data_IF_487310153422
#
_entry.id   IF_487310153422
#
_cell.length_a   1.000
_cell.length_b   1.000
_cell.length_c   1.000
_cell.angle_alpha   90.00
_cell.angle_beta   90.00
_cell.angle_gamma   90.00
#
_symmetry.space_group_name_H-M   'P 1'
#
loop_
_entity.id
_entity.type
_entity.pdbx_description
1 polymer ?
#
# COMPACT_ATOMS: atom_id res chain seq x y z
N UNK A 1 28.00 -104.49 -15.91
CA UNK A 1 27.18 -104.58 -15.21
C UNK A 1 27.85 -103.56 -13.78
N UNK A 2 27.46 -102.57 -13.58
CA UNK A 2 27.55 -101.62 -12.05
C UNK A 2 27.66 -100.26 -11.75
N UNK A 3 26.73 -100.10 -10.88
CA UNK A 3 26.43 -98.87 -10.20
C UNK A 3 27.06 -97.81 -10.29
N UNK A 4 27.25 -96.29 -10.70
CA UNK A 4 28.22 -95.13 -10.19
C UNK A 4 26.90 -94.57 -8.72
N UNK A 5 28.52 -93.80 -8.08
CA UNK A 5 27.94 -92.87 -7.26
C UNK A 5 28.31 -91.59 -6.97
N UNK A 6 27.68 -90.68 -7.21
CA UNK A 6 28.34 -89.45 -7.48
C UNK A 6 27.77 -88.38 -6.42
N UNK A 7 27.95 -87.58 -5.39
CA UNK A 7 27.27 -86.65 -4.44
C UNK A 7 27.58 -85.54 -4.95
N UNK A 8 26.38 -84.68 -5.47
CA UNK A 8 26.43 -83.18 -5.32
C UNK A 8 25.75 -82.71 -4.83
N UNK A 9 26.67 -81.19 -4.13
CA UNK A 9 26.28 -80.20 -2.95
C UNK A 9 25.18 -79.57 -3.47
N UNK A 10 24.14 -79.59 -2.90
CA UNK A 10 23.12 -78.22 -3.11
C UNK A 10 23.48 -76.83 -2.89
N UNK A 11 23.33 -76.10 -3.92
CA UNK A 11 23.63 -74.65 -3.91
C UNK A 11 22.02 -73.91 -3.67
N UNK A 12 21.68 -73.06 -2.53
CA UNK A 12 20.93 -72.14 -2.11
C UNK A 12 20.68 -71.16 -2.77
N UNK A 13 19.57 -70.69 -3.72
CA UNK A 13 19.86 -69.60 -4.32
C UNK A 13 18.35 -68.57 -3.35
N UNK A 14 19.22 -67.88 -2.79
CA UNK A 14 18.15 -66.99 -2.11
C UNK A 14 18.10 -65.60 -3.09
N UNK A 15 16.85 -65.37 -3.50
CA UNK A 15 16.45 -64.56 -4.73
C UNK A 15 15.99 -63.01 -3.76
N UNK A 16 16.95 -62.19 -3.68
CA UNK A 16 16.05 -60.76 -3.19
C UNK A 16 15.55 -60.20 -4.17
N UNK A 17 14.07 -60.07 -3.62
CA UNK A 17 13.48 -59.14 -5.27
C UNK A 17 13.51 -58.15 -4.24
N UNK A 18 13.82 -56.71 -4.65
CA UNK A 18 14.09 -55.47 -4.42
C UNK A 18 13.05 -54.71 -4.91
N UNK A 19 11.84 -54.70 -4.36
CA UNK A 19 11.01 -53.81 -4.59
C UNK A 19 11.06 -52.60 -4.54
N UNK A 20 11.56 -51.23 -5.16
CA UNK A 20 11.69 -50.11 -5.00
C UNK A 20 10.11 -49.70 -5.05
N UNK A 21 9.54 -49.06 -3.88
CA UNK A 21 8.70 -48.09 -3.97
C UNK A 21 9.07 -47.12 -4.38
N UNK A 22 8.42 -46.80 -5.53
CA UNK A 22 8.49 -45.00 -5.63
C UNK A 22 8.32 -44.18 -4.51
N UNK A 23 8.94 -44.15 -3.59
CA UNK A 23 8.48 -42.76 -2.81
C UNK A 23 8.34 -41.21 -3.61
N UNK A 24 7.01 -41.54 -3.30
CA UNK A 24 5.98 -40.07 -3.75
C UNK A 24 6.56 -39.21 -2.93
N UNK A 25 7.32 -38.48 -3.71
CA UNK A 25 7.75 -36.84 -3.48
C UNK A 25 6.61 -36.22 -3.32
N UNK A 26 6.18 -36.61 -1.81
CA UNK A 26 4.89 -35.45 -1.27
C UNK A 26 4.81 -34.11 -1.46
N UNK A 27 4.48 -33.46 -2.65
CA UNK A 27 4.92 -32.19 -3.08
C UNK A 27 4.27 -31.28 -2.00
N UNK A 28 4.76 -30.96 -1.17
CA UNK A 28 4.69 -30.10 -0.14
C UNK A 28 4.23 -28.93 -0.54
N UNK A 29 2.89 -28.99 0.13
CA UNK A 29 1.88 -27.90 -0.63
C UNK A 29 2.81 -26.26 -0.35
N UNK A 30 2.79 -25.89 -0.82
CA UNK A 30 3.63 -24.89 -0.85
C UNK A 30 2.65 -23.85 -0.23
N UNK A 31 3.20 -23.30 1.06
CA UNK A 31 2.60 -22.50 2.00
C UNK A 31 2.49 -21.57 1.33
N UNK A 32 1.10 -20.41 1.49
CA UNK A 32 0.63 -19.33 1.03
C UNK A 32 1.98 -18.10 1.59
N UNK A 33 1.89 -17.24 0.81
CA UNK A 33 3.67 -16.09 0.91
C UNK A 33 2.39 -15.71 2.62
N UNK A 34 3.84 -15.25 3.32
CA UNK A 34 3.46 -13.59 4.24
C UNK A 34 3.11 -12.31 3.22
N UNK A 35 2.32 -11.61 3.89
CA UNK A 35 2.18 -10.07 2.79
C UNK A 35 2.13 -9.20 3.90
N UNK A 36 3.01 -8.47 3.48
CA UNK A 36 3.56 -7.18 4.27
C UNK A 36 3.42 -6.05 3.32
N UNK A 37 1.81 -5.02 3.59
CA UNK A 37 1.21 -4.12 2.98
C UNK A 37 1.71 -2.77 3.69
N UNK A 38 2.49 -2.18 3.28
CA UNK A 38 3.43 -0.65 3.95
C UNK A 38 2.77 0.43 3.38
N UNK A 39 1.62 1.54 3.97
CA UNK A 39 1.66 2.61 3.35
C UNK A 39 2.59 3.73 4.06
N UNK A 40 2.63 4.64 3.18
CA UNK A 40 3.74 6.08 3.94
C UNK A 40 1.94 7.33 3.50
N UNK A 41 2.10 8.33 4.12
CA UNK A 41 1.10 9.48 4.50
C UNK A 41 1.74 10.61 3.83
N UNK A 42 0.72 11.05 2.64
CA UNK A 42 1.19 12.19 1.95
C UNK A 42 2.84 12.44 1.22
N UNK A 43 3.34 11.40 1.46
CA UNK A 43 4.96 11.13 0.60
C UNK A 43 4.22 11.21 -1.07
N UNK A 44 5.17 12.31 -1.46
CA UNK A 44 5.33 12.72 -2.64
C UNK A 44 6.17 12.18 -3.58
N UNK A 45 5.73 11.62 -5.02
CA UNK A 45 6.00 10.99 -5.72
C UNK A 45 7.55 11.29 -6.13
N UNK A 46 7.93 12.67 -5.94
CA UNK A 46 9.65 13.08 -5.88
C UNK A 46 10.21 13.00 -4.73
N UNK A 47 9.43 12.35 -3.85
CA UNK A 47 10.72 12.54 -2.33
C UNK A 47 11.51 11.39 -2.32
N UNK A 48 11.38 10.79 -2.95
CA UNK A 48 12.54 9.07 -2.48
C UNK A 48 13.86 9.42 -3.74
N UNK A 49 14.83 8.96 -3.00
CA UNK A 49 16.44 8.22 -3.98
C UNK A 49 16.17 7.54 -5.16
N UNK A 50 15.44 6.49 -4.65
CA UNK A 50 14.81 5.54 -5.88
C UNK A 50 13.90 6.27 -6.52
N UNK A 51 13.11 7.16 -6.62
CA UNK A 51 12.56 8.62 -7.52
C UNK A 51 13.18 9.86 -7.90
N UNK A 52 14.38 9.87 -7.71
CA UNK A 52 14.76 10.79 -8.40
C UNK A 52 15.75 11.87 -7.38
N UNK A 53 15.24 12.06 -6.51
CA UNK A 53 15.52 12.78 -5.10
C UNK A 53 16.93 12.30 -4.96
N UNK A 54 18.15 13.36 -4.65
CA UNK A 54 19.25 13.82 -4.31
C UNK A 54 19.79 14.26 -3.33
N UNK A 55 18.45 14.91 -2.42
CA UNK A 55 18.62 14.80 -1.24
C UNK A 55 18.26 14.02 -0.21
N UNK A 56 17.05 13.43 -0.13
CA UNK A 56 16.12 13.12 0.80
C UNK A 56 16.91 11.67 0.97
N UNK A 57 17.21 11.13 2.00
CA UNK A 57 17.99 9.81 2.42
C UNK A 57 17.42 8.77 3.18
N UNK A 58 16.88 7.81 1.58
CA UNK A 58 16.15 6.46 2.22
C UNK A 58 16.48 5.21 1.70
N UNK A 59 17.80 5.21 1.95
CA UNK A 59 18.56 3.93 1.47
C UNK A 59 17.67 1.94 1.94
N UNK A 60 16.52 2.44 2.65
CA UNK A 60 15.70 1.14 2.98
C UNK A 60 14.61 1.04 1.87
N UNK A 61 14.32 2.03 1.67
CA UNK A 61 13.60 1.95 0.43
C UNK A 61 14.13 2.33 -1.16
N UNK A 62 15.16 2.92 -1.08
CA UNK A 62 16.06 2.51 -2.50
C UNK A 62 16.81 0.68 -1.98
N UNK A 63 17.12 0.52 -1.28
CA UNK A 63 17.30 -1.16 -1.41
C UNK A 63 16.23 -2.03 -1.72
N UNK A 64 14.97 -1.64 -1.30
CA UNK A 64 13.48 -2.43 -1.66
C UNK A 64 13.39 -2.16 -2.84
N UNK A 65 13.65 -1.61 -3.68
CA UNK A 65 13.56 -0.90 -5.10
C UNK A 65 14.36 -1.63 -5.63
N UNK A 66 15.66 -1.71 -5.54
CA UNK A 66 17.22 -2.77 -6.12
C UNK A 66 16.85 -4.22 -5.96
N UNK A 67 15.34 -4.48 -4.99
CA UNK A 67 15.45 -5.64 -4.41
C UNK A 67 14.19 -6.46 -5.30
N UNK A 68 13.16 -5.39 -5.83
CA UNK A 68 12.41 -5.46 -6.19
C UNK A 68 11.70 -5.12 -7.68
N UNK A 69 10.45 -4.37 -7.78
CA UNK A 69 10.23 -3.66 -8.73
C UNK A 69 9.56 -2.13 -8.87
N UNK A 70 10.34 -1.30 -9.20
CA UNK A 70 9.42 0.28 -8.88
C UNK A 70 8.85 0.36 -9.49
N UNK A 71 7.19 1.09 -9.16
CA UNK A 71 6.19 1.18 -10.33
C UNK A 71 5.77 2.60 -10.12
N UNK A 72 6.23 3.04 -11.39
CA UNK A 72 6.22 4.39 -12.17
C UNK A 72 4.95 4.75 -12.39
N UNK A 73 4.09 4.05 -12.90
CA UNK A 73 2.89 4.45 -13.28
C UNK A 73 1.55 3.73 -12.25
N UNK A 74 1.87 3.45 -11.25
CA UNK A 74 0.52 3.15 -9.86
C UNK A 74 0.30 4.66 -8.97
N UNK A 75 -1.35 4.49 -9.47
CA UNK A 75 -2.01 5.37 -8.47
C UNK A 75 -3.05 5.04 -7.63
N UNK A 76 -3.24 5.87 -6.56
CA UNK A 76 -4.40 5.81 -5.28
C UNK A 76 -5.75 5.90 -6.37
N UNK A 77 -6.61 5.07 -6.08
CA UNK A 77 -8.24 5.46 -6.30
C UNK A 77 -8.38 6.69 -5.52
N UNK A 78 -8.30 7.80 -4.76
CA UNK A 78 -8.47 8.85 -4.49
C UNK A 78 -6.61 9.70 -3.80
N UNK A 79 -7.22 10.98 -4.04
CA UNK A 79 -6.27 12.00 -3.65
C UNK A 79 -6.19 12.32 -2.35
N UNK A 80 -7.08 11.47 -1.07
CA UNK A 80 -7.44 11.31 0.42
C UNK A 80 -7.02 10.39 1.35
N UNK A 81 -6.63 10.58 2.23
CA UNK A 81 -6.38 9.54 3.11
C UNK A 81 -7.81 8.40 3.51
N UNK A 82 -8.88 9.28 3.77
CA UNK A 82 -10.00 8.52 4.46
C UNK A 82 -10.51 7.16 3.21
N UNK A 83 -10.72 8.51 2.13
CA UNK A 83 -11.04 7.52 0.68
C UNK A 83 -9.98 6.44 0.16
N UNK A 84 -8.70 6.90 0.44
CA UNK A 84 -7.76 5.84 -0.89
C UNK A 84 -7.95 4.78 0.49
N UNK A 85 -7.51 4.92 1.76
CA UNK A 85 -7.65 3.41 3.10
C UNK A 85 -8.80 2.47 2.60
N UNK A 86 -9.99 3.25 2.35
CA UNK A 86 -11.26 3.23 2.15
C UNK A 86 -11.59 1.77 1.12
N UNK A 87 -10.73 2.15 -0.15
CA UNK A 87 -10.54 2.00 -1.22
C UNK A 87 -9.93 0.98 -1.62
N UNK A 88 -8.31 0.77 -0.99
CA UNK A 88 -7.33 0.01 -0.82
C UNK A 88 -7.92 -1.09 0.29
N UNK A 89 -8.48 -1.34 0.79
CA UNK A 89 -9.09 -2.39 1.99
C UNK A 89 -10.70 -2.76 0.98
N UNK A 90 -10.87 -1.92 -0.29
CA UNK A 90 -12.20 -3.00 -0.31
C UNK A 90 -12.03 -3.21 -1.84
N UNK A 91 -10.98 -2.94 -2.59
CA UNK A 91 -11.09 -3.00 -3.93
C UNK A 91 -11.75 -2.33 -4.69
N UNK A 92 -12.86 -1.22 -4.05
CA UNK A 92 -13.86 -0.71 -4.97
C UNK A 92 -13.86 0.29 -4.66
N UNK A 93 -14.24 1.10 -6.18
CA UNK A 93 -14.38 2.71 -6.17
C UNK A 93 -15.12 3.39 -5.11
N UNK A 94 -14.77 4.47 -4.78
CA UNK A 94 -15.44 5.39 -3.33
C UNK A 94 -17.10 5.74 -3.71
N UNK A 95 -17.53 5.72 -4.64
CA UNK A 95 -19.00 5.49 -4.68
C UNK A 95 -19.44 4.62 -4.47
N UNK A 96 -19.11 3.33 -4.86
CA UNK A 96 -19.57 1.49 -4.17
C UNK A 96 -19.84 1.52 -2.78
N UNK A 97 -18.94 2.45 -2.48
CA UNK A 97 -18.54 1.47 -0.72
C UNK A 97 -19.10 2.89 0.55
N UNK A 98 -19.62 4.13 -0.60
CA UNK A 98 -20.45 5.13 0.43
C UNK A 98 -19.27 6.09 0.95
N UNK A 99 -18.16 5.96 1.06
CA UNK A 99 -17.13 6.61 1.77
C UNK A 99 -16.19 7.53 0.99
N UNK A 100 -16.85 8.54 0.54
CA UNK A 100 -16.38 9.00 -0.74
C UNK A 100 -15.85 10.59 -0.41
N UNK A 101 -15.64 10.74 1.02
CA UNK A 101 -15.45 11.76 1.50
C UNK A 101 -14.26 11.82 2.74
N UNK A 102 -13.04 12.75 3.14
CA UNK A 102 -12.48 12.45 3.85
C UNK A 102 -12.92 12.98 5.36
N UNK A 103 -13.28 12.29 6.16
CA UNK A 103 -13.67 12.08 7.67
C UNK A 103 -13.37 13.17 8.62
N UNK A 104 -13.64 13.71 9.31
CA UNK A 104 -13.30 14.88 9.99
C UNK A 104 -13.16 14.28 11.17
N UNK A 105 -12.53 14.95 12.25
CA UNK A 105 -12.12 14.30 13.58
C UNK A 105 -13.53 13.56 14.46
N UNK A 106 -14.32 14.09 14.61
CA UNK A 106 -15.35 13.98 14.82
C UNK A 106 -16.41 12.64 14.56
N UNK A 107 -16.24 12.58 12.90
CA UNK A 107 -17.22 11.83 12.25
C UNK A 107 -16.47 10.21 11.97
N UNK A 108 -15.01 10.48 12.26
CA UNK A 108 -14.08 9.50 12.41
C UNK A 108 -14.26 8.32 13.60
N UNK A 109 -15.06 8.99 14.83
CA UNK A 109 -15.74 8.10 15.53
C UNK A 109 -17.32 7.99 15.72
N UNK A 110 -17.66 8.84 15.40
CA UNK A 110 -19.68 8.08 15.01
C UNK A 110 -19.48 7.62 13.79
N UNK A 111 -18.58 7.19 12.49
CA UNK A 111 -18.91 6.77 11.69
C UNK A 111 -18.27 6.02 11.20
N UNK A 112 -17.97 4.79 9.75
CA UNK A 112 -17.21 4.64 9.29
C UNK A 112 -17.57 3.88 8.29
N UNK A 113 -16.63 3.33 7.18
CA UNK A 113 -16.76 2.22 6.03
C UNK A 113 -17.93 1.36 6.27
N UNK A 114 -18.88 1.11 5.74
CA UNK A 114 -20.32 0.21 5.41
C UNK A 114 -19.35 -1.45 6.09
N UNK A 115 -20.49 -1.75 7.00
CA UNK A 115 -19.93 -3.34 7.60
C UNK A 115 -20.33 -4.38 6.39
N UNK A 116 -21.10 -4.12 5.44
CA UNK A 116 -21.42 -4.63 4.23
C UNK A 116 -20.01 -5.02 3.45
N UNK A 117 -19.41 -4.15 3.74
CA UNK A 117 -18.15 -3.87 2.90
C UNK A 117 -17.13 -5.25 3.61
N UNK A 118 -16.78 -6.42 2.82
CA UNK A 118 -15.31 -7.12 3.15
C UNK A 118 -14.21 -6.48 2.82
N UNK A 119 -13.46 -6.77 3.86
CA UNK A 119 -11.75 -5.99 3.62
C UNK A 119 -11.17 -7.35 3.48
N UNK A 120 -9.95 -6.82 3.18
CA UNK A 120 -8.52 -7.85 2.87
C UNK A 120 -8.26 -8.81 3.84
N UNK A 121 -8.64 -8.75 5.01
CA UNK A 121 -8.57 -9.31 6.26
C UNK A 121 -9.25 -10.56 5.94
N UNK A 122 -10.68 -10.22 5.97
CA UNK A 122 -11.60 -11.18 5.69
C UNK A 122 -11.61 -11.70 4.96
N UNK A 123 -10.77 -11.83 3.53
CA UNK A 123 -10.68 -12.53 2.70
C UNK A 123 -9.40 -13.46 2.80
N UNK A 124 -8.66 -13.09 3.77
CA UNK A 124 -7.31 -13.62 4.40
C UNK A 124 -7.43 -14.79 5.17
N UNK A 125 -8.18 -14.29 6.10
CA UNK A 125 -8.21 -15.57 7.21
C UNK A 125 -9.21 -16.57 7.06
N UNK A 126 -10.07 -17.00 6.30
CA UNK A 126 -10.05 -17.97 5.25
C UNK A 126 -9.63 -19.01 4.75
N UNK A 127 -8.22 -18.58 3.90
CA UNK A 127 -6.80 -18.92 3.64
C UNK A 127 -6.02 -18.80 4.95
N UNK A 128 -5.90 -19.05 5.88
CA UNK A 128 -4.72 -19.06 7.38
C UNK A 128 -4.13 -18.21 7.63
N UNK A 129 -4.45 -17.17 7.37
CA UNK A 129 -3.94 -16.08 7.76
C UNK A 129 -4.12 -15.29 8.92
N UNK A 130 -2.98 -15.37 9.74
CA UNK A 130 -2.83 -14.04 10.97
C UNK A 130 -2.45 -13.08 10.42
N UNK A 131 -4.05 -11.69 10.79
CA UNK A 131 -4.00 -10.71 10.39
C UNK A 131 -3.56 -9.45 11.51
N UNK A 132 -3.07 -8.48 10.92
CA UNK A 132 -2.62 -7.47 12.06
C UNK A 132 -2.65 -6.00 10.83
N UNK A 133 -3.22 -5.02 12.25
CA UNK A 133 -2.96 -3.44 11.35
C UNK A 133 -2.40 -2.46 12.76
N UNK A 134 -1.15 -2.50 12.03
CA UNK A 134 -0.19 -1.30 12.73
C UNK A 134 0.13 0.06 12.18
N UNK A 135 -1.27 1.66 12.75
CA UNK A 135 -0.99 2.47 12.76
C UNK A 135 -2.34 3.19 12.50
N UNK A 136 -2.08 3.95 11.26
CA UNK A 136 -3.44 4.66 10.97
C UNK A 136 -4.80 4.01 10.62
N UNK A 137 -5.56 4.11 10.98
CA UNK A 137 -6.60 3.31 10.52
C UNK A 137 -7.75 4.51 9.68
N UNK A 138 -8.37 5.66 9.94
CA UNK A 138 -8.83 6.55 9.32
C UNK A 138 -10.06 5.91 8.22
N UNK A 139 -10.63 5.13 8.62
CA UNK A 139 -12.09 4.61 7.99
C UNK A 139 -13.12 4.61 8.58
N UNK A 140 -13.09 5.20 9.56
CA UNK A 140 -13.91 5.00 10.62
C UNK A 140 -13.72 4.23 12.35
N UNK A 141 -14.05 4.76 13.16
CA UNK A 141 -14.01 3.63 14.68
C UNK A 141 -15.16 3.69 15.37
N UNK A 142 -16.26 4.01 14.77
CA UNK A 142 -17.69 3.57 15.48
C UNK A 142 -17.49 1.84 15.77
N UNK A 143 -18.36 1.47 16.30
CA UNK A 143 -18.67 0.25 16.64
C UNK A 143 -19.41 -0.67 15.35
N UNK A 144 -18.36 -1.39 15.27
CA UNK A 144 -18.41 -2.38 13.86
C UNK A 144 -17.32 -1.64 12.87
N UNK A 145 -16.91 -0.58 13.10
CA UNK A 145 -16.20 -0.20 12.05
C UNK A 145 -14.52 -0.38 12.29
N UNK A 146 -14.32 -0.76 13.71
CA UNK A 146 -12.86 -0.70 13.90
C UNK A 146 -11.91 -1.80 13.25
N UNK A 147 -10.78 -1.82 13.72
CA UNK A 147 -9.83 -3.24 12.91
C UNK A 147 -10.38 -4.31 13.14
N UNK A 148 -9.91 -4.38 14.68
CA UNK A 148 -10.88 -5.79 15.19
C UNK A 148 -11.59 -6.52 14.71
N UNK A 149 -12.94 -5.62 14.66
CA UNK A 149 -13.81 -6.08 14.28
C UNK A 149 -14.41 -6.12 12.75
N UNK A 150 -13.58 -5.30 11.55
CA UNK A 150 -13.37 -5.79 10.30
C UNK A 150 -12.62 -6.86 9.92
N UNK A 151 -11.97 -7.76 10.83
CA UNK A 151 -11.22 -8.87 10.71
C UNK A 151 -9.66 -8.76 11.06
N UNK A 152 -9.52 -7.94 11.25
CA UNK A 152 -7.90 -7.83 11.73
C UNK A 152 -7.98 -8.80 13.56
N UNK A 153 -6.62 -9.96 13.61
CA UNK A 153 -6.80 -10.13 14.57
C UNK A 153 -6.19 -9.67 15.86
N UNK A 154 -5.68 -8.38 15.78
CA UNK A 154 -4.65 -7.70 16.03
C UNK A 154 -4.58 -5.96 15.56
N UNK A 155 -4.77 -5.08 16.62
CA UNK A 155 -4.07 -3.59 16.15
C UNK A 155 -3.90 -2.98 17.19
N UNK A 156 -2.74 -2.19 16.61
CA UNK A 156 -2.07 -1.40 17.62
C UNK A 156 -1.93 -0.06 16.47
N UNK A 157 -2.82 1.36 16.74
CA UNK A 157 -2.39 2.03 16.01
C UNK A 157 -3.44 3.54 16.64
N UNK A 158 -4.05 4.33 15.47
CA UNK A 158 -5.12 5.52 15.90
C UNK A 158 -6.10 5.63 15.02
N UNK A 159 -7.07 6.42 15.24
CA UNK A 159 -8.25 5.85 14.77
C UNK A 159 -8.46 7.50 13.47
N UNK A 160 -7.93 8.70 14.16
CA UNK A 160 -8.08 9.26 13.46
C UNK A 160 -7.22 9.49 12.12
N UNK A 161 -7.22 11.30 11.51
CA UNK A 161 -6.91 11.32 10.15
C UNK A 161 -5.03 11.96 10.15
N UNK A 162 -4.82 11.70 11.94
CA UNK A 162 -3.46 12.02 11.40
C UNK A 162 -3.02 12.53 13.31
N UNK A 163 -2.22 11.76 13.85
CA UNK A 163 -1.35 12.39 15.47
C UNK A 163 -0.23 13.04 14.98
N UNK A 164 0.14 13.85 16.38
CA UNK A 164 1.48 14.26 16.63
C UNK A 164 1.85 12.73 17.13
N UNK A 165 3.31 12.46 16.60
CA UNK A 165 4.55 11.62 16.50
C UNK A 165 4.74 11.03 18.05
N UNK A 166 4.93 12.06 18.91
CA UNK A 166 5.07 11.65 20.20
C UNK A 166 3.99 11.38 21.73
N UNK A 167 2.85 12.18 21.54
CA UNK A 167 1.92 12.04 22.09
C UNK A 167 0.85 11.65 21.66
N UNK A 168 0.76 11.03 20.47
CA UNK A 168 -0.17 10.09 19.67
C UNK A 168 -1.36 11.17 20.52
N UNK A 169 -1.47 12.46 20.09
CA UNK A 169 -3.04 13.80 20.22
C UNK A 169 -3.11 14.10 18.55
N UNK A 170 -4.83 14.07 18.20
CA UNK A 170 -5.35 15.03 17.46
C UNK A 170 -6.59 15.92 17.62
N UNK A 171 -6.66 16.89 17.33
CA UNK A 171 -7.89 17.29 17.95
C UNK A 171 -8.42 17.48 19.24
N UNK A 172 -7.32 17.35 20.21
CA UNK A 172 -7.48 17.63 21.25
C UNK A 172 -8.01 16.06 22.07
N UNK A 173 -7.50 15.47 21.41
CA UNK A 173 -7.93 14.21 22.02
C UNK A 173 -6.51 12.98 21.57
N UNK A 174 -6.64 11.89 23.09
CA UNK A 174 -5.17 11.14 22.89
C UNK A 174 -5.91 9.90 22.06
N UNK A 175 -4.85 9.87 21.21
CA UNK A 175 -5.83 8.28 20.01
C UNK A 175 -4.59 7.30 19.72
N UNK A 176 -4.10 6.65 21.01
CA UNK A 176 -3.34 5.30 20.34
C UNK A 176 -3.96 4.22 20.92
N UNK A 177 -4.61 3.27 20.75
CA UNK A 177 -5.26 1.97 21.06
C UNK A 177 -4.68 0.59 20.70
N UNK A 178 -4.71 -0.24 21.83
CA UNK A 178 -4.23 -1.65 21.63
C UNK A 178 -5.76 -2.41 21.02
N UNK A 179 -6.46 -3.03 20.04
CA UNK A 179 -7.47 -3.94 19.98
C UNK A 179 -8.35 -2.56 20.01
N UNK A 180 -9.47 -2.81 21.44
CA UNK A 180 -10.45 -1.85 21.76
C UNK A 180 -10.20 -0.67 22.26
N UNK A 181 -8.38 -0.81 23.24
CA UNK A 181 -8.19 -0.53 24.82
C UNK A 181 -7.15 0.80 24.41
N UNK A 182 -7.73 1.87 24.65
CA UNK A 182 -6.81 3.33 24.60
C UNK A 182 -5.50 2.82 25.62
N UNK A 183 -4.69 3.16 24.90
CA UNK A 183 -3.36 2.86 25.86
C UNK A 183 -2.28 4.44 25.45
N UNK A 184 -1.27 4.85 26.55
CA UNK A 184 -0.52 5.37 26.66
C UNK A 184 1.02 5.18 26.71
N UNK A 185 1.16 4.73 25.26
CA UNK A 185 2.51 4.61 24.70
C UNK A 185 3.23 5.65 24.71
N UNK A 186 4.85 5.91 24.75
CA UNK A 186 5.95 6.62 25.45
C UNK A 186 6.87 6.37 24.10
N UNK A 187 6.65 7.25 22.95
CA UNK A 187 7.89 6.94 22.18
C UNK A 187 7.50 7.54 20.40
N UNK A 188 8.44 7.34 19.36
CA UNK A 188 7.42 7.99 18.32
C UNK A 188 6.88 6.91 17.24
N UNK A 189 5.31 7.62 16.41
CA UNK A 189 4.63 6.49 16.48
C UNK A 189 4.80 5.33 15.73
N UNK A 190 5.85 6.37 14.53
CA UNK A 190 6.60 5.61 12.77
C UNK A 190 7.40 4.13 13.81
N UNK A 191 8.52 4.24 14.83
CA UNK A 191 9.04 3.44 15.71
C UNK A 191 8.25 2.35 16.02
N UNK A 192 6.99 2.92 16.86
CA UNK A 192 5.98 1.91 17.59
C UNK A 192 5.61 0.94 16.84
N UNK A 193 5.16 1.57 15.83
CA UNK A 193 3.85 0.67 14.71
C UNK A 193 5.23 -0.63 13.63
N UNK A 194 6.38 -0.11 14.03
CA UNK A 194 7.54 -1.04 13.47
C UNK A 194 8.07 -2.27 14.53
N UNK A 195 7.63 -1.69 15.90
CA UNK A 195 8.44 -2.54 17.12
C UNK A 195 6.73 -3.52 16.78
N UNK A 196 5.90 -3.24 16.47
CA UNK A 196 4.56 -4.12 16.72
C UNK A 196 4.80 -4.84 15.33
N UNK A 197 5.09 -4.27 14.02
CA UNK A 197 4.94 -5.38 12.96
C UNK A 197 6.25 -6.70 13.44
N UNK A 198 7.55 -5.96 13.97
CA UNK A 198 8.68 -6.97 14.41
C UNK A 198 8.35 -8.23 15.04
N UNK A 199 7.86 -7.45 16.28
CA UNK A 199 7.05 -8.68 17.22
C UNK A 199 6.19 -9.66 16.60
N UNK A 200 5.22 -9.20 15.96
CA UNK A 200 4.32 -10.06 15.20
C UNK A 200 4.76 -10.76 13.89
N UNK A 201 5.79 -10.64 13.41
CA UNK A 201 6.98 -11.13 12.48
C UNK A 201 7.27 -12.54 13.14
N UNK A 202 7.91 -12.52 14.51
CA UNK A 202 8.76 -13.07 15.15
C UNK A 202 7.48 -14.34 15.73
N UNK A 203 6.66 -13.47 16.25
CA UNK A 203 5.52 -14.55 16.93
C UNK A 203 5.32 -15.84 16.06
N UNK A 204 4.63 -15.25 14.58
CA UNK A 204 3.87 -15.83 13.44
C UNK A 204 4.62 -16.57 12.15
N UNK A 205 6.07 -17.03 12.49
CA UNK A 205 7.21 -17.40 12.04
C UNK A 205 6.37 -18.50 10.70
N UNK A 206 5.37 -19.64 11.79
CA UNK A 206 5.34 -21.01 11.13
C UNK A 206 3.71 -21.13 10.73
N UNK A 207 3.27 -19.84 10.09
CA UNK A 207 2.17 -19.56 9.73
C UNK A 207 2.11 -18.60 8.90
N UNK A 208 1.23 -18.06 7.46
CA UNK A 208 0.62 -17.28 6.49
C UNK A 208 0.66 -16.19 7.30
N UNK A 209 1.09 -14.87 7.23
CA UNK A 209 0.58 -13.70 8.21
C UNK A 209 -0.02 -12.64 7.01
N UNK A 210 -0.55 -11.21 7.70
CA UNK A 210 -0.60 -10.36 6.71
C UNK A 210 -0.49 -9.66 7.12
N UNK A 211 0.26 -8.36 7.12
CA UNK A 211 0.36 -7.21 8.42
C UNK A 211 -0.01 -5.89 7.02
N UNK A 212 -1.16 -5.18 7.85
CA UNK A 212 -0.96 -3.68 7.37
C UNK A 212 -0.47 -3.23 7.77
N UNK A 213 0.77 -2.39 7.59
CA UNK A 213 1.38 -1.35 8.29
C UNK A 213 1.35 0.52 7.48
N UNK A 214 0.21 0.93 7.91
CA UNK A 214 -0.15 2.31 7.56
C UNK A 214 0.32 3.28 8.47
N UNK A 215 1.46 3.56 8.23
CA UNK A 215 2.11 4.89 9.19
C UNK A 215 1.28 6.35 8.98
N UNK A 216 1.62 7.01 9.19
CA UNK A 216 1.23 8.31 9.28
C UNK A 216 2.04 9.80 8.94
N UNK A 217 3.69 9.10 8.59
CA UNK A 217 4.60 9.92 8.55
C UNK A 217 4.06 10.21 7.05
N UNK A 218 4.83 10.76 6.24
CA UNK A 218 5.00 12.38 6.71
C UNK A 218 4.13 13.07 6.61
N UNK A 219 2.65 12.88 7.15
CA UNK A 219 1.65 13.81 6.91
C UNK A 219 2.00 15.32 7.87
N UNK A 220 1.33 16.24 6.99
CA UNK A 220 1.32 17.71 7.35
C UNK A 220 0.88 18.14 9.04
N UNK A 221 1.97 18.41 9.88
CA UNK A 221 1.69 19.02 10.84
C UNK A 221 0.65 20.10 11.22
N UNK A 222 -0.99 19.64 11.60
CA UNK A 222 -2.05 20.77 11.49
C UNK A 222 -2.38 21.21 12.99
N UNK A 223 -3.10 22.54 12.97
CA UNK A 223 -3.42 23.18 14.46
C UNK A 223 -3.96 21.99 14.93
N UNK A 224 -4.10 20.84 15.12
CA UNK A 224 -4.85 19.45 15.49
C UNK A 224 -3.66 18.78 15.93
N UNK A 225 -3.14 18.78 15.57
CA UNK A 225 -1.31 17.82 16.03
C UNK A 225 -0.65 18.45 17.07
N UNK A 226 -1.24 19.93 18.50
CA UNK A 226 -0.30 19.86 19.02
C UNK A 226 -1.11 20.09 20.33
N UNK A 227 -0.47 20.14 21.63
CA UNK A 227 -1.09 20.60 22.49
C UNK A 227 -0.72 21.75 22.56
N UNK A 228 -1.43 21.97 23.90
CA UNK A 228 -1.20 24.19 24.17
C UNK A 228 0.49 24.07 24.66
N UNK A 229 0.61 25.48 23.88
CA UNK A 229 2.15 25.54 23.75
C UNK A 229 3.00 25.03 23.22
N UNK A 230 2.79 23.85 21.80
CA UNK A 230 3.44 23.45 21.05
C UNK A 230 2.93 24.01 19.87
N UNK A 231 4.18 23.59 19.11
CA UNK A 231 4.17 24.47 17.73
C UNK A 231 3.95 23.18 16.49
N UNK A 232 3.25 23.67 15.47
CA UNK A 232 2.75 22.69 14.52
C UNK A 232 4.02 22.13 13.53
N UNK A 233 4.96 21.40 13.95
CA UNK A 233 6.01 20.96 13.39
C UNK A 233 6.31 19.33 12.96
N UNK A 234 6.74 18.73 12.23
CA UNK A 234 6.97 17.55 11.86
C UNK A 234 8.23 17.19 12.63
N UNK A 235 8.05 15.98 13.25
CA UNK A 235 8.64 15.53 14.80
C UNK A 235 9.25 14.46 14.36
N UNK A 236 10.75 14.15 14.42
CA UNK A 236 11.10 13.03 13.84
C UNK A 236 12.23 12.81 15.20
N UNK A 237 12.85 11.71 15.49
CA UNK A 237 13.70 11.13 16.56
C UNK A 237 15.37 11.75 16.24
N UNK A 238 16.09 12.42 17.71
CA UNK A 238 17.50 12.73 16.93
C UNK A 238 18.28 12.38 15.83
N UNK A 239 18.57 11.10 15.83
CA UNK A 239 19.65 10.08 14.67
C UNK A 239 18.74 10.55 13.30
N UNK A 240 17.35 10.87 12.66
CA UNK A 240 17.01 11.14 11.71
C UNK A 240 17.53 12.50 11.36
N UNK A 241 17.57 13.59 12.12
CA UNK A 241 17.97 14.86 11.92
C UNK A 241 19.63 15.04 11.71
N UNK A 242 20.36 13.90 12.23
CA UNK A 242 21.72 13.83 12.46
C UNK A 242 22.62 13.05 11.68
N UNK A 243 21.46 12.26 10.31
CA UNK A 243 21.40 12.15 9.03
C UNK A 243 22.13 12.87 7.94
N UNK A 244 21.52 14.05 8.29
CA UNK A 244 21.96 15.25 7.93
C UNK A 244 22.45 16.07 7.73
N UNK A 245 23.54 16.24 9.57
CA UNK A 245 23.71 16.99 10.22
C UNK A 245 22.90 18.29 11.04
N UNK A 246 21.68 18.12 10.84
CA UNK A 246 20.77 18.80 11.57
C UNK A 246 21.08 18.92 13.18
N UNK A 247 20.30 19.70 13.54
CA UNK A 247 20.40 20.17 14.75
C UNK A 247 18.24 19.60 15.02
N UNK A 248 18.10 18.68 16.26
CA UNK A 248 16.79 18.28 16.49
C UNK A 248 15.95 19.23 16.44
N UNK A 249 16.57 20.69 17.14
CA UNK A 249 15.86 21.71 17.73
C UNK A 249 15.44 22.76 16.39
N UNK A 250 15.60 22.00 15.54
CA UNK A 250 15.78 23.19 13.99
C UNK A 250 13.93 23.79 13.84
N UNK A 251 13.65 24.37 13.63
CA UNK A 251 12.60 25.26 12.97
C UNK A 251 12.31 25.67 11.60
N UNK A 252 13.06 25.14 10.32
CA UNK A 252 12.95 24.80 9.39
C UNK A 252 12.17 23.69 8.80
N UNK A 253 11.06 23.67 8.04
CA UNK A 253 10.06 22.51 7.98
C UNK A 253 10.89 21.71 7.16
N UNK A 254 11.82 21.89 5.95
CA UNK A 254 12.05 21.76 4.98
C UNK A 254 13.17 20.19 5.20
N UNK A 255 14.11 20.74 6.57
CA UNK A 255 15.22 20.04 7.31
C UNK A 255 13.82 19.32 8.58
N UNK A 256 12.87 19.08 8.89
CA UNK A 256 11.91 18.43 9.67
C UNK A 256 11.59 17.65 9.04
N UNK A 257 10.94 17.60 7.72
CA UNK A 257 10.08 16.60 6.56
C UNK A 257 10.88 16.12 5.89
N UNK A 258 12.48 16.47 6.10
CA UNK A 258 13.36 15.28 5.05
C UNK A 258 13.49 14.63 6.41
N UNK A 259 14.11 14.67 7.51
CA UNK A 259 14.25 13.85 9.00
C UNK A 259 13.31 12.85 9.23
N UNK A 260 11.44 13.57 9.05
CA UNK A 260 10.35 12.62 9.03
C UNK A 260 10.65 11.35 8.23
N UNK A 261 11.12 11.49 6.81
CA UNK A 261 10.70 10.84 5.69
C UNK A 261 12.28 9.92 5.81
N UNK A 262 13.40 10.34 6.61
CA UNK A 262 14.15 9.28 6.77
C UNK A 262 14.23 7.91 8.08
N UNK A 263 13.47 8.73 9.17
CA UNK A 263 12.76 7.89 10.35
C UNK A 263 11.54 7.02 9.78
N UNK A 264 10.72 7.34 8.73
CA UNK A 264 9.96 6.58 8.00
C UNK A 264 10.87 5.28 7.58
N UNK A 265 11.68 5.20 6.64
CA UNK A 265 12.67 4.47 5.55
C UNK A 265 13.20 3.70 7.09
N UNK A 266 13.76 4.40 8.05
CA UNK A 266 14.65 3.43 8.73
C UNK A 266 13.75 2.78 9.89
N UNK A 267 12.70 2.95 10.33
CA UNK A 267 11.52 1.87 10.55
C UNK A 267 10.62 1.08 9.78
N UNK A 268 10.78 1.41 8.31
CA UNK A 268 10.45 0.54 7.10
C UNK A 268 12.42 -0.70 7.42
N UNK A 269 12.70 -0.38 6.85
CA UNK A 269 14.37 -0.73 6.97
C UNK A 269 14.08 -1.97 8.20
N UNK A 270 14.12 -1.99 9.36
CA UNK A 270 13.79 -2.55 10.61
C UNK A 270 12.42 -3.94 10.35
N UNK A 271 11.73 -3.79 9.76
CA UNK A 271 10.50 -4.25 9.51
C UNK A 271 11.03 -5.42 8.24
N UNK A 272 11.73 -5.14 7.36
CA UNK A 272 12.99 -5.26 6.50
C UNK A 272 13.52 -6.76 7.21
N UNK A 273 14.57 -6.02 7.84
CA UNK A 273 15.50 -7.20 8.43
C UNK A 273 15.19 -8.09 9.12
N UNK A 274 13.95 -7.45 9.96
CA UNK A 274 13.25 -8.91 10.72
C UNK A 274 12.88 -9.89 9.83
N UNK A 275 12.13 -9.87 8.59
CA UNK A 275 11.30 -10.53 7.73
C UNK A 275 12.94 -11.46 7.49
N UNK A 276 14.19 -10.74 6.94
CA UNK A 276 15.48 -11.09 6.65
C UNK A 276 16.02 -12.61 7.87
N UNK A 277 15.31 -11.54 8.79
CA UNK A 277 15.97 -12.74 10.53
C UNK A 277 15.56 -13.86 10.28
N UNK A 278 13.74 -13.86 10.75
CA UNK A 278 13.21 -14.45 10.49
C UNK A 278 13.44 -15.52 9.56
N UNK A 279 13.91 -15.61 8.49
CA UNK A 279 14.26 -16.39 7.28
C UNK A 279 13.03 -16.34 6.35
N UNK A 280 12.48 -15.33 6.51
CA UNK A 280 10.80 -15.04 5.49
C UNK A 280 10.99 -14.11 4.29
N UNK A 281 11.72 -13.54 4.10
CA UNK A 281 12.17 -12.78 2.97
C UNK A 281 11.72 -13.36 1.79
N UNK A 282 11.84 -14.77 1.30
CA UNK A 282 11.94 -15.25 0.02
C UNK A 282 10.23 -15.69 -0.62
N UNK A 283 9.30 -15.83 1.01
CA UNK A 283 8.05 -16.39 1.00
C UNK A 283 7.06 -15.32 1.47
N UNK A 284 8.11 -13.91 1.57
CA UNK A 284 7.07 -12.54 1.26
C UNK A 284 6.93 -11.69 0.45
N UNK A 285 5.54 -11.42 0.33
CA UNK A 285 4.92 -10.59 -0.71
C UNK A 285 4.83 -8.83 -0.06
N UNK A 286 6.22 -8.14 -0.57
CA UNK A 286 5.86 -6.54 -0.22
C UNK A 286 5.42 -5.67 -0.67
N UNK A 287 4.38 -5.31 -0.30
CA UNK A 287 3.59 -3.99 -1.50
C UNK A 287 4.07 -2.52 -0.57
N UNK A 288 4.98 -1.68 -0.71
CA UNK A 288 4.85 -0.29 -0.30
C UNK A 288 4.14 0.86 -1.26
N UNK A 289 3.93 1.69 -0.71
CA UNK A 289 3.13 2.88 -1.75
C UNK A 289 2.45 4.20 -0.52
N UNK A 290 2.68 5.10 -1.33
CA UNK A 290 2.30 6.53 -0.25
C UNK A 290 0.46 6.33 -0.58
N UNK A 291 -0.23 6.32 0.38
CA UNK A 291 -1.50 6.58 -0.05
C UNK A 291 -2.47 7.60 -0.78
N UNK A 292 -1.66 9.13 -0.44
CA UNK A 292 -1.94 9.71 -1.86
C UNK A 292 -0.61 10.71 -2.16
N UNK A 293 -0.47 11.60 -2.91
CA UNK A 293 0.68 12.61 -3.50
C UNK A 293 0.72 13.80 -2.47
N UNK A 294 1.88 13.95 -2.29
CA UNK A 294 1.83 15.07 -1.28
C UNK A 294 1.44 16.22 -1.35
N UNK A 295 0.69 16.90 0.08
CA UNK A 295 -0.36 18.24 -0.15
C UNK A 295 1.28 19.33 -0.69
N UNK A 296 0.58 20.05 -1.65
CA UNK A 296 1.06 21.81 -2.07
C UNK A 296 0.27 22.70 -1.28
N UNK A 297 0.94 22.92 -0.37
CA UNK A 297 0.80 23.83 0.64
C UNK A 297 1.17 25.80 0.05
N UNK A 298 0.57 25.99 -1.48
CA UNK A 298 1.29 27.03 -2.28
C UNK A 298 1.15 28.14 -1.34
N UNK A 299 -0.45 28.38 -0.85
CA UNK A 299 -0.98 29.08 -0.19
C UNK A 299 -0.06 30.00 0.78
N UNK A 300 0.61 28.86 1.97
CA UNK A 300 1.22 28.98 2.82
C UNK A 300 2.42 29.40 2.79
N UNK A 301 2.86 29.14 1.26
CA UNK A 301 4.31 29.28 1.21
C UNK A 301 5.10 28.35 1.37
N UNK A 302 4.63 27.01 1.54
CA UNK A 302 5.19 25.66 1.76
C UNK A 302 4.98 24.68 1.39
N UNK A 303 6.18 24.33 0.66
CA UNK A 303 6.36 23.68 -0.39
C UNK A 303 7.19 22.67 0.12
N UNK A 304 7.38 21.68 0.79
CA UNK A 304 8.76 20.99 1.45
C UNK A 304 8.29 19.47 1.16
N UNK A 305 7.69 19.14 0.52
CA UNK A 305 7.17 17.70 -0.16
C UNK A 305 7.54 17.87 -1.75
N UNK A 306 7.69 16.68 -2.70
CA UNK A 306 7.87 17.14 -3.89
C UNK A 306 6.65 15.94 -4.80
N UNK A 307 5.84 16.60 -5.60
CA UNK A 307 5.45 15.73 -6.55
C UNK A 307 6.12 15.66 -7.77
N UNK A 308 7.08 16.17 -7.88
CA UNK A 308 7.98 16.44 -9.49
C UNK A 308 8.47 15.07 -10.07
N UNK A 309 8.17 15.07 -11.30
CA UNK A 309 7.56 15.95 -12.28
C UNK A 309 5.87 16.27 -12.20
N UNK A 310 5.39 15.23 -11.61
CA UNK A 310 3.84 15.47 -11.59
C UNK A 310 3.52 16.75 -11.07
N UNK A 311 2.01 17.24 -11.85
CA UNK A 311 1.67 18.47 -11.66
C UNK A 311 0.90 18.01 -9.95
N UNK A 312 0.75 19.53 -9.60
CA UNK A 312 0.19 19.46 -8.22
C UNK A 312 0.11 18.71 -7.12
N UNK A 313 -0.94 18.19 -5.95
CA UNK A 313 -0.72 17.04 -5.00
C UNK A 313 -1.75 16.68 -4.55
N UNK A 314 -2.16 16.02 -3.70
CA UNK A 314 -3.50 15.84 -3.04
C UNK A 314 -3.92 17.28 -1.82
N UNK A 315 -5.00 17.67 -2.26
CA UNK A 315 -6.38 16.85 -2.69
C UNK A 315 -6.92 17.10 -3.92
N UNK A 316 -6.41 17.11 -5.04
CA UNK A 316 -6.48 17.18 -6.51
C UNK A 316 -6.12 15.87 -7.31
N UNK A 317 -6.89 16.12 -8.28
CA UNK A 317 -6.71 14.88 -9.33
C UNK A 317 -5.95 14.84 -10.43
N UNK A 318 -5.19 15.95 -10.56
CA UNK A 318 -3.95 16.27 -10.91
C UNK A 318 -3.11 15.30 -10.75
N UNK A 319 -1.82 14.26 -11.97
CA UNK A 319 -1.05 13.31 -11.74
C UNK A 319 -0.42 13.23 -9.98
N UNK A 320 -0.14 14.89 -9.54
CA UNK A 320 1.00 14.93 -8.49
C UNK A 320 -0.07 14.54 -6.95
N UNK A 321 -1.34 14.46 -7.32
CA UNK A 321 -2.46 13.60 -6.10
C UNK A 321 -2.86 12.70 -6.17
N UNK A 322 -2.84 11.41 -7.08
CA UNK A 322 -3.00 10.82 -7.56
C UNK A 322 -1.95 9.05 -8.13
N UNK A 323 -1.36 9.85 -8.64
CA UNK A 323 0.29 9.01 -9.10
C UNK A 323 1.08 9.07 -7.85
N UNK A 324 1.28 7.60 -7.26
CA UNK A 324 2.14 7.98 -5.94
C UNK A 324 3.45 7.00 -6.20
N UNK A 325 4.85 6.99 -5.44
CA UNK A 325 5.52 6.17 -5.44
C UNK A 325 5.03 5.10 -5.00
N UNK A 326 5.45 3.88 -5.47
CA UNK A 326 4.85 2.56 -5.15
C UNK A 326 5.95 1.60 -5.55
N UNK A 327 6.23 0.25 -4.75
CA UNK A 327 7.84 -0.85 -4.98
C UNK A 327 6.87 -1.74 -4.54
N UNK A 328 7.21 -2.88 -5.36
CA UNK A 328 7.06 -4.10 -4.62
C UNK A 328 8.15 -5.55 -4.29
N UNK A 329 8.32 -6.33 -4.01
CA UNK A 329 9.61 -7.12 -3.89
C UNK A 329 8.67 -8.29 -3.76
N UNK A 330 8.85 -9.23 -4.62
CA UNK A 330 8.01 -11.02 -4.20
C UNK A 330 9.72 -11.19 -5.06
N UNK A 331 10.07 -12.24 -4.22
CA UNK A 331 11.45 -13.12 -5.07
C UNK A 331 10.76 -14.14 -5.58
N UNK A 332 11.38 -14.49 -6.43
CA UNK A 332 11.22 -15.84 -7.27
C UNK A 332 9.85 -15.11 -8.33
N UNK A 333 8.92 -14.01 -8.23
CA UNK A 333 8.35 -13.70 -9.17
C UNK A 333 8.24 -12.68 -9.82
N UNK A 334 8.85 -10.97 -9.04
CA UNK A 334 9.17 -10.36 -9.50
C UNK A 334 10.36 -9.91 -9.54
N UNK A 335 10.98 -9.58 -11.12
CA UNK A 335 12.19 -9.32 -11.34
C UNK A 335 12.88 -8.22 -10.31
N UNK A 336 14.19 -8.29 -9.87
CA UNK A 336 15.10 -7.24 -8.83
C UNK A 336 15.62 -6.44 -9.52
N UNK A 337 15.40 -5.20 -9.38
CA UNK A 337 15.63 -3.95 -9.60
C UNK A 337 14.95 -3.58 -11.50
N UNK A 338 13.98 -3.89 -11.00
CA UNK A 338 13.39 -4.03 -12.88
C UNK A 338 12.43 -2.17 -12.38
N UNK A 339 12.10 -2.11 -13.87
CA UNK A 339 11.18 -0.60 -13.63
C UNK A 339 9.95 -1.38 -13.79
N UNK A 340 8.83 -0.83 -13.27
CA UNK A 340 7.17 -1.32 -14.50
C UNK A 340 6.84 -0.08 -14.44
N UNK A 341 6.33 0.21 -15.97
CA UNK A 341 5.61 1.47 -16.10
C UNK A 341 4.28 1.30 -16.72
N UNK A 342 3.65 -0.29 -16.23
CA UNK A 342 1.84 -0.48 -16.46
C UNK A 342 1.18 0.71 -15.86
N UNK A 343 -0.51 1.07 -16.06
CA UNK A 343 -0.69 1.53 -15.58
C UNK A 343 -1.49 0.54 -14.62
N UNK A 344 -1.21 0.62 -12.99
CA UNK A 344 -1.68 0.29 -12.06
C UNK A 344 -2.66 0.89 -10.73
N UNK A 345 -3.37 0.30 -10.17
CA UNK A 345 -4.21 0.80 -9.67
C UNK A 345 -4.16 0.44 -7.47
N UNK A 346 -4.28 1.09 -6.97
CA UNK A 346 -4.29 0.77 -5.44
C UNK A 346 -5.97 -0.38 -5.77
N UNK A 347 -6.41 -0.20 -6.52
CA UNK A 347 -7.56 -0.97 -6.30
C UNK A 347 -7.16 -2.73 -6.70
N UNK A 348 -6.28 -2.78 -7.20
CA UNK A 348 -5.50 -3.58 -7.79
C UNK A 348 -5.41 -4.94 -6.48
N UNK A 349 -4.87 -3.93 -5.68
CA UNK A 349 -3.63 -4.62 -4.25
C UNK A 349 -4.97 -5.61 -3.83
N UNK A 350 -6.64 -5.81 -3.49
CA UNK A 350 -6.99 -6.58 -2.70
C UNK A 350 -7.41 -8.10 -3.82
N UNK A 351 -7.55 -7.89 -5.06
CA UNK A 351 -7.68 -9.22 -5.97
C UNK A 351 -6.60 -9.83 -6.10
N UNK A 352 -5.10 -8.90 -6.09
CA UNK A 352 -4.02 -9.86 -6.23
C UNK A 352 -3.55 -10.25 -4.65
N UNK A 353 -4.02 -9.48 -4.10
CA UNK A 353 -3.99 -10.67 -2.05
C UNK A 353 -5.06 -11.93 -1.87
N UNK A 354 -5.65 -11.61 -2.53
CA UNK A 354 -6.92 -13.06 -3.02
C UNK A 354 -6.13 -13.79 -3.63
N UNK A 355 -5.95 -13.38 -5.06
CA UNK A 355 -5.06 -14.26 -5.89
C UNK A 355 -3.84 -15.11 -5.19
N UNK A 356 -2.75 -14.31 -4.57
CA UNK A 356 -1.74 -15.10 -4.15
C UNK A 356 -2.19 -15.95 -2.98
N UNK A 357 -2.69 -15.65 -2.07
CA UNK A 357 -3.10 -16.53 -1.13
C UNK A 357 -3.83 -17.72 -1.07
N UNK A 358 -4.28 -17.99 -2.48
CA UNK A 358 -5.25 -18.96 -2.77
C UNK A 358 -6.70 -18.85 -3.14
N UNK A 359 -6.96 -17.88 -2.45
CA UNK A 359 -8.53 -17.43 -2.37
C UNK A 359 -9.11 -17.35 -3.97
N UNK A 360 -10.41 -17.10 -3.79
CA UNK A 360 -11.40 -17.06 -4.94
C UNK A 360 -11.97 -15.48 -4.85
N UNK A 361 -12.19 -14.92 -6.21
CA UNK A 361 -12.81 -13.93 -6.95
C UNK A 361 -14.32 -14.32 -5.86
N UNK A 362 -14.55 -12.80 -5.22
CA UNK A 362 -16.06 -13.24 -4.74
C UNK A 362 -17.26 -12.67 -5.92
N UNK A 363 -18.17 -13.40 -5.54
CA UNK A 363 -19.18 -13.48 -6.81
C UNK A 363 -20.12 -12.48 -6.65
N UNK A 364 -20.50 -12.31 -5.00
CA UNK A 364 -21.42 -11.39 -4.28
C UNK A 364 -21.35 -10.15 -4.43
N UNK A 365 -19.91 -9.49 -5.06
CA UNK A 365 -19.68 -8.12 -5.79
C UNK A 365 -19.21 -7.52 -6.34
N UNK A 366 -18.57 -6.90 -7.09
CA UNK A 366 -17.81 -5.63 -7.90
C UNK A 366 -16.27 -5.74 -7.09
N UNK A 367 -15.15 -6.35 -7.62
CA UNK A 367 -14.03 -5.83 -6.81
C UNK A 367 -13.99 -5.03 -8.39
N UNK A 368 -13.12 -3.63 -8.45
CA UNK A 368 -12.88 -2.81 -9.53
C UNK A 368 -11.55 -2.49 -10.02
N UNK A 369 -10.79 -3.19 -9.30
CA UNK A 369 -9.49 -3.78 -9.49
C UNK A 369 -9.21 -5.05 -9.99
N UNK A 370 -8.12 -5.30 -11.00
CA UNK A 370 -7.57 -6.47 -11.19
C UNK A 370 -6.49 -7.03 -10.61
N UNK A 371 -6.16 -8.16 -10.81
CA UNK A 371 -4.75 -9.18 -10.20
C UNK A 371 -3.82 -8.39 -10.95
N UNK A 372 -2.63 -7.77 -10.29
CA UNK A 372 -1.80 -7.26 -11.41
C UNK A 372 -0.45 -8.02 -11.31
N UNK A 373 -0.54 -9.42 -10.47
CA UNK A 373 0.40 -10.19 -10.43
C UNK A 373 1.26 -10.61 -11.74
N UNK A 374 0.59 -11.18 -12.78
CA UNK A 374 0.84 -11.25 -14.01
C UNK A 374 2.01 -10.30 -14.48
N UNK A 375 0.97 -9.26 -14.53
CA UNK A 375 1.72 -7.76 -15.04
C UNK A 375 2.92 -7.86 -13.94
N UNK A 376 3.31 -7.68 -13.08
CA UNK A 376 4.11 -7.24 -12.52
C UNK A 376 5.27 -8.38 -12.45
N UNK A 377 5.15 -9.46 -12.84
CA UNK A 377 5.90 -10.66 -13.07
C UNK A 377 6.41 -10.63 -15.04
N UNK A 378 5.85 -10.51 -15.58
CA UNK A 378 5.51 -10.38 -17.01
C UNK A 378 5.12 -8.62 -17.64
N UNK A 379 5.79 -7.69 -17.74
CA UNK A 379 5.39 -6.14 -17.45
C UNK A 379 4.87 -5.74 -19.20
N UNK A 380 5.39 -6.61 -19.90
CA UNK A 380 4.89 -6.89 -21.67
C UNK A 380 3.65 -7.45 -22.02
N UNK A 381 3.11 -7.91 -20.94
CA UNK A 381 1.61 -8.29 -20.83
C UNK A 381 0.48 -7.29 -20.23
N UNK A 382 0.92 -5.69 -19.79
CA UNK A 382 -0.02 -5.17 -19.76
C UNK A 382 -1.07 -4.57 -20.87
N UNK A 383 -2.15 -5.13 -20.77
CA UNK A 383 -3.31 -4.39 -21.51
C UNK A 383 -3.50 -3.03 -21.23
N UNK A 384 -3.69 -2.01 -22.21
CA UNK A 384 -4.61 -0.80 -22.02
C UNK A 384 -5.70 -0.76 -21.31
N UNK A 385 -5.74 0.29 -19.82
CA UNK A 385 -6.91 0.49 -18.43
C UNK A 385 -6.91 1.88 -18.48
N UNK A 386 -8.34 1.45 -17.87
CA UNK A 386 -9.11 2.68 -17.86
C UNK A 386 -9.46 2.91 -16.25
N UNK A 387 -8.84 3.72 -15.99
CA UNK A 387 -8.94 4.62 -14.17
C UNK A 387 -10.32 5.45 -14.03
N UNK A 388 -10.80 5.48 -13.40
CA UNK A 388 -12.15 6.41 -13.65
C UNK A 388 -11.38 7.27 -11.98
N UNK A 389 -11.62 8.95 -11.76
CA UNK A 389 -11.38 9.42 -10.47
C UNK A 389 -12.88 10.27 -10.26
N UNK A 390 -13.48 10.06 -9.42
CA UNK A 390 -14.44 11.76 -9.01
C UNK A 390 -13.62 11.77 -7.43
N UNK A 391 -13.56 12.97 -7.21
CA UNK A 391 -13.88 13.29 -5.72
C UNK A 391 -13.75 14.66 -5.68
N UNK A 392 -14.92 15.30 -4.60
CA UNK A 392 -15.02 16.40 -4.26
C UNK A 392 -15.66 16.93 -6.08
N UNK A 393 -15.25 18.43 -6.72
CA UNK A 393 -14.98 18.67 -7.50
C UNK A 393 -14.87 18.44 -8.81
N UNK A 394 -13.20 17.57 -8.79
CA UNK A 394 -12.99 17.56 -9.64
C UNK A 394 -12.98 15.67 -10.24
N UNK A 395 -12.87 15.56 -11.47
CA UNK A 395 -13.64 14.30 -12.11
C UNK A 395 -12.16 13.96 -12.98
N UNK A 396 -11.80 13.08 -13.05
CA UNK A 396 -10.89 12.64 -14.51
C UNK A 396 -10.91 10.91 -14.50
N UNK A 397 -9.96 10.91 -15.90
CA UNK A 397 -10.33 9.69 -16.48
C UNK A 397 -8.94 9.30 -17.40
N UNK A 398 -8.09 8.41 -16.77
CA UNK A 398 -7.00 7.88 -17.07
C UNK A 398 -7.45 6.81 -18.09
N UNK A 399 -7.03 6.85 -19.71
CA UNK A 399 -7.39 5.66 -20.41
C UNK A 399 -5.98 5.15 -20.96
N UNK A 400 -5.27 4.33 -20.75
CA UNK A 400 -3.77 4.56 -21.66
C UNK A 400 -2.70 5.66 -21.49
N UNK A 401 -2.58 6.02 -22.47
CA UNK A 401 -1.50 7.39 -21.89
C UNK A 401 -2.56 8.43 -22.19
N UNK A 402 -4.13 8.81 -22.32
CA UNK A 402 -4.42 10.14 -22.23
C UNK A 402 -4.56 9.98 -20.87
N UNK A 403 -4.97 11.26 -20.48
CA UNK A 403 -5.82 11.46 -19.25
C UNK A 403 -7.03 12.87 -19.19
N UNK A 404 -7.77 12.58 -19.08
CA UNK A 404 -9.19 13.51 -19.29
C UNK A 404 -9.25 14.01 -17.65
N UNK A 405 -9.30 15.52 -17.76
CA UNK A 405 -9.08 16.02 -16.30
C UNK A 405 -10.03 17.25 -16.35
N UNK A 406 -11.70 17.43 -15.40
CA UNK A 406 -11.88 18.63 -14.86
C UNK A 406 -11.95 18.96 -13.33
N UNK A 407 -11.54 20.03 -13.28
CA UNK A 407 -11.70 20.54 -11.79
C UNK A 407 -12.40 21.28 -11.31
N UNK A 408 -14.01 21.31 -11.87
CA UNK A 408 -15.31 22.00 -11.42
C UNK A 408 -15.99 21.97 -12.65
N UNK A 409 -17.81 21.06 -12.04
CA UNK A 409 -18.52 20.73 -12.91
C UNK A 409 -18.95 22.03 -14.09
N UNK A 410 -18.44 22.67 -13.65
CA UNK A 410 -19.01 24.14 -14.35
C UNK A 410 -17.89 24.21 -15.52
N UNK A 411 -16.57 23.88 -15.35
CA UNK A 411 -15.34 23.67 -16.66
C UNK A 411 -15.60 22.58 -17.70
N UNK A 412 -15.25 22.80 -18.80
CA UNK A 412 -14.99 21.97 -19.70
C UNK A 412 -14.02 20.70 -19.17
N UNK A 413 -13.70 19.80 -19.65
CA UNK A 413 -12.90 18.85 -19.34
C UNK A 413 -11.72 19.41 -20.10
N UNK A 414 -10.33 19.02 -19.40
CA UNK A 414 -9.04 19.21 -20.32
C UNK A 414 -8.67 17.55 -20.84
N UNK A 415 -7.59 17.45 -21.97
CA UNK A 415 -7.09 16.15 -22.11
C UNK A 415 -5.68 16.44 -22.08
N UNK A 416 -4.80 15.83 -21.67
CA UNK A 416 -3.46 15.59 -21.61
C UNK A 416 -2.96 13.93 -22.13
N UNK A 417 -2.13 14.08 -22.77
CA UNK A 417 -1.02 12.79 -23.38
C UNK A 417 -0.08 13.18 -22.09
N UNK A 418 0.28 12.17 -21.45
CA UNK A 418 1.20 11.76 -20.32
C UNK A 418 2.51 10.56 -21.12
N UNK A 419 2.35 10.89 -21.69
CA UNK A 419 3.90 10.01 -22.88
C UNK A 419 4.82 11.29 -22.95
N UNK A 420 4.06 12.40 -23.23
CA UNK A 420 4.74 13.68 -23.39
C UNK A 420 4.36 14.61 -22.63
N UNK A 421 3.50 14.52 -22.18
CA UNK A 421 3.19 15.98 -20.75
C UNK A 421 2.87 15.26 -19.62
N UNK A 422 3.92 14.71 -19.06
CA UNK A 422 3.46 13.95 -17.64
C UNK A 422 3.32 15.21 -16.74
N UNK A 423 3.74 16.76 -16.94
CA UNK A 423 3.32 17.65 -15.99
C UNK A 423 1.60 18.25 -16.61
N UNK A 424 1.18 17.29 -17.00
CA UNK A 424 -0.37 18.32 -17.78
C UNK A 424 -0.18 19.75 -17.91
N UNK A 425 0.73 20.09 -18.97
CA UNK A 425 0.89 21.56 -19.17
C UNK A 425 0.45 22.42 -20.51
N UNK A 426 -0.02 21.58 -21.34
CA UNK A 426 -0.63 21.45 -22.37
C UNK A 426 -2.03 20.92 -22.29
N UNK A 427 -3.11 21.80 -22.77
CA UNK A 427 -4.27 21.19 -23.14
C UNK A 427 -4.70 20.35 -24.77
N UNK A 428 -5.07 19.41 -24.97
CA UNK A 428 -5.60 19.02 -26.16
C UNK A 428 -6.58 18.71 -26.43
N UNK A 429 -7.59 18.95 -25.82
CA UNK A 429 -9.12 18.91 -25.29
C UNK A 429 -9.47 19.21 -27.10
N UNK A 430 -9.26 20.42 -27.64
CA UNK A 430 -9.84 21.01 -28.91
C UNK A 430 -9.42 20.44 -30.11
N UNK A 431 -7.79 19.92 -29.89
CA UNK A 431 -6.91 19.21 -30.65
C UNK A 431 -7.29 17.45 -31.22
N UNK A 432 -7.78 17.35 -30.14
CA UNK A 432 -8.34 15.74 -29.87
C UNK A 432 -10.46 15.22 -29.82
N UNK A 433 -10.61 15.93 -30.37
CA UNK A 433 -11.52 16.15 -29.92
C UNK A 433 -12.80 14.91 -29.91
N UNK A 434 -12.23 14.13 -30.98
CA UNK A 434 -12.79 12.58 -30.66
C UNK A 434 -12.30 11.80 -29.51
N UNK A 435 -11.30 11.35 -29.03
CA UNK A 435 -10.57 11.33 -28.05
C UNK A 435 -11.50 11.62 -26.83
N UNK A 436 -11.43 13.20 -26.45
CA UNK A 436 -12.05 14.36 -25.66
C UNK A 436 -13.36 13.80 -25.82
N UNK A 437 -14.46 13.47 -26.51
CA UNK A 437 -15.50 12.98 -26.77
C UNK A 437 -15.35 11.25 -26.13
N UNK A 438 -15.19 10.68 -26.45
CA UNK A 438 -14.78 9.31 -26.24
C UNK A 438 -14.85 8.98 -24.58
N UNK A 439 -13.68 9.73 -24.04
CA UNK A 439 -13.30 9.43 -22.87
C UNK A 439 -14.52 9.87 -21.88
N UNK A 440 -14.91 11.24 -22.32
CA UNK A 440 -16.05 12.05 -21.36
C UNK A 440 -17.17 10.76 -21.34
N UNK A 441 -17.86 10.44 -23.13
CA UNK A 441 -18.97 9.33 -22.44
C UNK A 441 -18.05 8.46 -21.58
N UNK A 442 -17.32 7.57 -21.67
CA UNK A 442 -16.91 6.44 -20.73
C UNK A 442 -17.10 7.48 -19.11
N UNK A 443 -16.30 8.29 -18.96
CA UNK A 443 -16.56 8.65 -17.57
C UNK A 443 -18.10 9.09 -17.28
N UNK A 444 -18.86 9.26 -18.02
CA UNK A 444 -20.34 9.27 -17.90
C UNK A 444 -21.14 8.01 -17.23
N UNK A 445 -20.76 7.44 -18.07
CA UNK A 445 -21.39 5.62 -18.27
C UNK A 445 -20.80 5.03 -16.96
N UNK A 446 -19.43 4.95 -16.92
CA UNK A 446 -19.00 5.02 -15.39
C UNK A 446 -19.51 4.97 -14.16
N UNK A 447 -19.81 6.57 -13.90
CA UNK A 447 -20.50 7.20 -12.84
C UNK A 447 -21.75 6.70 -12.60
N UNK A 448 -22.68 6.86 -14.06
CA UNK A 448 -23.77 6.17 -13.34
C UNK A 448 -23.99 4.93 -13.00
N UNK A 449 -23.07 3.79 -13.42
CA UNK A 449 -22.89 2.41 -13.58
C UNK A 449 -22.31 2.24 -11.60
N UNK A 450 -21.60 2.75 -11.33
CA UNK A 450 -20.82 3.32 -9.63
C UNK A 450 -22.19 3.60 -8.63
N UNK A 451 -23.00 4.20 -8.86
CA UNK A 451 -24.15 5.15 -8.17
C UNK A 451 -25.40 4.45 -8.47
N UNK A 452 -25.80 2.81 -8.86
CA UNK A 452 -26.64 2.13 -9.31
C UNK A 452 -26.55 0.71 -7.99
N UNK A 453 -25.67 1.25 -7.67
CA UNK A 453 -25.11 -0.11 -6.30
C UNK A 453 -24.82 0.40 -5.56
#
# INVERSE_FOLDING_TARGET
MNYRLFCLLSLCFVGLCLTSHPVAAQQEKQQPPNILLITADNLGYGDLGCYGNKVMQTPRLDQLAREGARLTDFYTASPTCTVSRATLLTGRYPQRIGLNHQLSADENYADGLRQSERLIPQYLKPQGYRTACFGKWNVGFSKGSRPTERGFDEFFGFAAGNIDYYHHYYAGRHDLWRGLNEVFEKGYSTELFADEACRFITENQKRPFFIYLPFNAPHFPSKRNKQPGQGNEWQAPASAFAAYGYSPETKDPRKRYRAVVTALDTAIGRVLDQLDTCGLRDNTLVIWYSDNGAFMLKDRGLEVASNKPLRDGGVTLWEGGIRVPAIVRYPGRVEAGSVNSSPLISLDILPTLIAVSGGERPADRTLDGKNMLPVLEHPELAEPRTFFFQYRKYAAVRHANYKLLRTNPDKPFMLFDLDQDLSETTDLADQKPKITKQMKAAYVTWEQRVQAE
#
